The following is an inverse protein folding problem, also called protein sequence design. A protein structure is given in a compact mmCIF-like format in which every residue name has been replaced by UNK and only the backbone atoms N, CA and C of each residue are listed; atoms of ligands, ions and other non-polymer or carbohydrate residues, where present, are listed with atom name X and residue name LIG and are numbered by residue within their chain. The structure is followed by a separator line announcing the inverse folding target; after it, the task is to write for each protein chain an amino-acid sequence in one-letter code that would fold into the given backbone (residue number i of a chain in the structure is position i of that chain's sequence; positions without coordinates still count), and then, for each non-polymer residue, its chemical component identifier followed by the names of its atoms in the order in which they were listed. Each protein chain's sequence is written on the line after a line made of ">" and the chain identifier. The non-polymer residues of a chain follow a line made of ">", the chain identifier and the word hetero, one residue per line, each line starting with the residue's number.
data_IF_351660937052
#
_entry.id   IF_351660937052
#
_cell.length_a   1.000
_cell.length_b   1.000
_cell.length_c   1.000
_cell.angle_alpha   90.00
_cell.angle_beta   90.00
_cell.angle_gamma   90.00
#
_symmetry.space_group_name_H-M   'P 1'
#
loop_
_entity.id
_entity.type
_entity.pdbx_description
1 polymer ?
#
# COMPACT_ATOMS: atom_id res chain seq x y z
N UNK A 1 10.61 -10.39 -3.49
CA UNK A 1 9.93 -9.60 -2.89
C UNK A 1 8.60 -9.53 -2.54
N UNK A 2 7.84 -9.97 -4.38
CA UNK A 2 6.23 -10.09 -4.35
C UNK A 2 5.82 -11.35 -3.45
N UNK A 3 6.23 -12.39 -3.38
CA UNK A 3 5.46 -13.79 -3.01
C UNK A 3 5.85 -13.68 -1.26
N UNK A 4 7.03 -12.90 -0.40
CA UNK A 4 6.61 -12.35 0.67
C UNK A 4 5.82 -11.79 1.07
N UNK A 5 5.64 -10.79 0.31
CA UNK A 5 4.76 -9.71 0.61
C UNK A 5 3.04 -9.73 0.43
N UNK A 6 2.44 -10.71 -1.17
CA UNK A 6 1.54 -11.60 -1.00
C UNK A 6 1.07 -12.14 0.36
N UNK A 7 2.71 -13.26 0.48
CA UNK A 7 2.10 -13.95 1.87
C UNK A 7 1.40 -13.14 3.26
N UNK A 8 1.88 -12.13 3.24
CA UNK A 8 2.09 -11.16 4.49
C UNK A 8 1.13 -10.88 4.69
N UNK A 9 0.27 -10.12 3.71
CA UNK A 9 -0.78 -9.32 3.32
C UNK A 9 -1.86 -10.51 3.53
N UNK A 10 -1.95 -10.81 2.33
CA UNK A 10 -3.38 -12.41 2.30
C UNK A 10 -3.25 -13.61 3.46
N UNK A 11 -2.12 -13.54 4.02
CA UNK A 11 -2.14 -14.61 5.17
C UNK A 11 -2.50 -14.03 6.56
N UNK A 12 -1.43 -13.87 6.23
CA UNK A 12 -0.27 -13.15 8.34
C UNK A 12 -1.15 -12.07 8.58
N UNK A 13 -1.77 -10.81 7.83
CA UNK A 13 -2.09 -9.84 8.24
C UNK A 13 -3.24 -10.25 8.61
N UNK A 14 -4.53 -11.30 7.28
CA UNK A 14 -5.97 -11.78 7.70
C UNK A 14 -5.81 -12.05 8.95
N UNK A 15 -5.30 -13.25 9.05
CA UNK A 15 -5.21 -13.67 10.38
C UNK A 15 -5.08 -12.78 11.63
N UNK A 16 -4.27 -12.22 11.59
CA UNK A 16 -4.28 -11.22 12.63
C UNK A 16 -5.72 -9.63 12.83
N UNK A 17 -5.75 -9.32 12.07
CA UNK A 17 -7.02 -9.05 11.78
C UNK A 17 -8.66 -9.77 12.19
N UNK A 18 -8.40 -10.99 11.76
CA UNK A 18 -9.79 -11.52 12.31
C UNK A 18 -9.46 -12.09 13.85
N UNK A 19 -8.49 -11.77 14.55
CA UNK A 19 -8.32 -12.25 15.87
C UNK A 19 -8.14 -10.78 17.13
N UNK A 20 -8.27 -10.01 16.43
CA UNK A 20 -7.85 -8.66 17.24
C UNK A 20 -8.97 -8.83 18.27
N UNK A 21 -10.07 -9.17 18.21
CA UNK A 21 -11.48 -8.71 18.82
C UNK A 21 -11.33 -10.27 19.70
N UNK A 22 -11.09 -11.30 19.30
CA UNK A 22 -11.39 -12.48 20.25
C UNK A 22 -9.86 -12.35 20.90
N UNK A 23 -8.77 -12.67 20.50
CA UNK A 23 -7.56 -13.20 21.16
C UNK A 23 -6.15 -12.10 20.40
N UNK A 24 -6.26 -10.76 21.32
CA UNK A 24 -5.51 -10.09 21.17
C UNK A 24 -3.85 -9.84 21.38
N UNK A 25 -3.37 -11.35 22.25
CA UNK A 25 -2.52 -11.42 22.14
C UNK A 25 -1.71 -11.99 21.42
N UNK A 26 -2.66 -12.99 20.58
CA UNK A 26 -2.26 -13.97 19.22
C UNK A 26 -2.26 -12.93 18.00
N UNK A 27 -3.16 -11.96 18.34
CA UNK A 27 -3.58 -11.12 17.20
C UNK A 27 -1.63 -10.04 16.80
N UNK A 28 -1.40 -9.70 18.30
CA UNK A 28 -0.19 -9.14 17.97
C UNK A 28 1.02 -9.63 18.19
N UNK A 29 1.16 -11.06 17.66
CA UNK A 29 2.05 -11.95 17.65
C UNK A 29 2.27 -12.20 16.30
N UNK A 30 0.80 -12.08 15.68
CA UNK A 30 0.76 -12.46 14.12
C UNK A 30 1.19 -11.24 13.37
N UNK A 31 0.87 -10.27 14.08
CA UNK A 31 0.97 -8.89 13.47
C UNK A 31 3.04 -8.27 13.29
N UNK A 32 3.53 -8.74 14.29
CA UNK A 32 4.80 -8.90 14.31
C UNK A 32 5.74 -10.33 13.64
N UNK A 33 4.82 -11.20 13.16
CA UNK A 33 5.55 -12.24 12.26
C UNK A 33 5.10 -11.61 10.77
N UNK A 34 4.00 -10.96 10.75
CA UNK A 34 4.27 -10.21 9.60
C UNK A 34 5.26 -8.69 9.02
N UNK A 35 5.75 -8.29 10.21
CA UNK A 35 6.29 -7.48 10.18
C UNK A 35 7.81 -7.60 9.88
N UNK A 36 8.00 -9.03 10.09
CA UNK A 36 9.46 -9.74 10.09
C UNK A 36 9.08 -9.73 8.12
N UNK A 37 8.22 -10.56 8.23
CA UNK A 37 7.82 -10.69 6.55
C UNK A 37 8.19 -9.57 5.81
N UNK A 38 7.68 -8.40 6.01
CA UNK A 38 7.86 -7.09 5.70
C UNK A 38 9.03 -6.30 5.72
N UNK A 39 9.39 -6.73 6.50
CA UNK A 39 11.34 -6.10 6.74
C UNK A 39 11.97 -6.90 5.97
N UNK A 40 11.65 -7.71 5.60
CA UNK A 40 12.89 -9.24 4.91
C UNK A 40 12.54 -8.68 3.07
N UNK A 41 11.49 -8.47 3.24
CA UNK A 41 10.74 -8.48 1.60
C UNK A 41 11.61 -6.75 1.27
N UNK A 42 11.06 -5.71 2.22
CA UNK A 42 12.17 -4.63 2.39
C UNK A 42 13.61 -4.43 1.90
N UNK A 43 14.29 -5.41 3.22
CA UNK A 43 15.57 -5.16 2.89
C UNK A 43 16.18 -5.84 1.64
N UNK A 44 15.29 -6.86 1.37
CA UNK A 44 15.35 -7.51 0.03
C UNK A 44 15.83 -6.75 -1.14
N UNK A 45 14.43 -5.48 -1.38
CA UNK A 45 14.10 -4.52 -2.16
C UNK A 45 14.95 -3.88 -2.42
N UNK A 46 15.18 -2.94 -1.10
CA UNK A 46 16.67 -1.81 -1.51
C UNK A 46 17.84 -2.44 -1.46
N UNK A 47 17.77 -3.58 -1.45
CA UNK A 47 19.47 -4.10 -1.79
C UNK A 47 19.39 -4.74 -3.40
N UNK A 48 18.46 -5.22 -4.11
CA UNK A 48 18.20 -5.21 -5.37
C UNK A 48 18.53 -3.81 -6.38
N UNK A 49 17.97 -2.85 -6.04
CA UNK A 49 17.83 -1.48 -6.56
C UNK A 49 18.84 -0.95 -6.32
N UNK A 50 19.42 -1.22 -5.21
CA UNK A 50 20.80 -0.29 -4.68
C UNK A 50 22.10 -0.86 -5.63
N UNK A 51 22.43 -2.28 -5.91
CA UNK A 51 22.77 -2.75 -7.16
C UNK A 51 22.75 -2.51 -8.17
N UNK A 52 21.60 -2.06 -9.04
CA UNK A 52 21.45 -1.57 -10.24
C UNK A 52 21.75 0.03 -9.79
N UNK A 53 21.50 0.96 -9.10
CA UNK A 53 21.88 2.42 -8.58
C UNK A 53 22.48 2.63 -7.26
N UNK A 54 23.49 2.28 -7.25
CA UNK A 54 24.30 2.74 -5.53
C UNK A 54 23.77 4.16 -5.09
N UNK A 55 22.97 5.42 -5.34
CA UNK A 55 23.02 6.61 -5.22
C UNK A 55 21.16 6.42 -4.47
N UNK A 56 20.56 4.79 -4.52
CA UNK A 56 19.40 4.60 -4.38
C UNK A 56 18.49 5.20 -3.08
N UNK A 57 19.83 4.76 -1.90
CA UNK A 57 19.57 5.43 -0.45
C UNK A 57 19.21 7.01 -0.55
N UNK A 58 20.25 7.06 -1.01
CA UNK A 58 20.22 9.04 -0.82
C UNK A 58 19.10 9.51 -1.63
N UNK A 59 18.96 8.45 -3.39
CA UNK A 59 17.32 8.79 -3.61
C UNK A 59 16.12 8.91 -2.94
N UNK A 60 16.08 7.59 -1.98
CA UNK A 60 15.38 7.92 -0.83
C UNK A 60 14.76 9.09 0.49
N UNK A 61 15.86 9.35 0.77
CA UNK A 61 16.37 10.80 1.47
C UNK A 61 16.06 11.82 0.72
N UNK A 62 16.42 12.03 -0.49
CA UNK A 62 15.97 13.26 -1.14
C UNK A 62 17.11 13.63 -1.79
N UNK A 63 18.09 13.44 -1.26
CA UNK A 63 19.79 13.78 -1.77
C UNK A 63 20.36 13.54 -3.20
N UNK A 64 19.24 12.68 -3.72
CA UNK A 64 20.33 12.50 -5.27
C UNK A 64 19.02 12.38 -6.59
N UNK A 65 19.21 12.37 -7.41
CA UNK A 65 18.45 12.26 -8.23
C UNK A 65 18.36 10.39 -8.87
N UNK A 66 17.94 9.65 -9.46
CA UNK A 66 17.64 8.29 -9.97
C UNK A 66 16.51 8.47 -11.77
N UNK A 67 16.93 8.61 -12.81
CA UNK A 67 16.59 8.07 -13.69
C UNK A 67 15.67 6.53 -14.10
N UNK A 68 14.72 5.84 -13.66
CA UNK A 68 14.70 4.88 -13.25
C UNK A 68 13.53 5.05 -14.75
N UNK A 69 13.95 3.25 -15.04
CA UNK A 69 12.87 2.58 -16.48
C UNK A 69 11.72 2.10 -16.34
N UNK A 70 11.55 1.29 -17.60
CA UNK A 70 10.05 0.28 -16.72
C UNK A 70 10.83 -0.95 -16.54
N UNK A 71 11.70 -0.69 -16.67
CA UNK A 71 12.95 -2.64 -16.10
C UNK A 71 13.16 -2.98 -14.69
N UNK A 72 11.89 -1.64 -13.93
CA UNK A 72 12.43 -1.16 -12.30
C UNK A 72 11.28 -1.08 -12.38
N UNK A 73 9.92 -1.12 -12.42
CA UNK A 73 8.86 -0.75 -12.14
C UNK A 73 8.10 -1.58 -11.06
N UNK A 74 8.32 -2.82 -11.58
CA UNK A 74 8.14 -3.98 -10.41
C UNK A 74 9.20 -4.12 -9.60
N UNK A 75 10.43 -4.05 -9.31
CA UNK A 75 11.15 -3.44 -7.56
C UNK A 75 10.60 -2.72 -7.10
N UNK A 76 10.20 -1.62 -7.38
CA UNK A 76 9.99 0.11 -7.19
C UNK A 76 8.54 -0.36 -6.64
N UNK A 77 7.23 -1.12 -7.31
CA UNK A 77 6.20 -1.30 -6.53
C UNK A 77 5.83 -2.77 -5.57
N UNK A 78 6.69 -3.30 -5.74
CA UNK A 78 7.08 -4.47 -4.65
C UNK A 78 7.59 -4.09 -3.03
N UNK A 79 8.64 -2.89 -3.18
CA UNK A 79 9.33 -1.87 -2.10
C UNK A 79 8.46 -1.38 -2.00
N UNK A 80 7.57 -0.47 -2.01
CA UNK A 80 6.46 0.46 -1.54
C UNK A 80 5.60 -0.08 -1.10
N UNK A 81 5.11 -1.30 -1.36
CA UNK A 81 4.54 -2.32 -1.04
C UNK A 81 4.58 -2.89 0.20
N UNK A 82 5.78 -3.14 0.50
CA UNK A 82 6.73 -3.99 1.53
C UNK A 82 6.84 -3.16 2.72
N UNK A 83 7.23 -1.26 2.84
CA UNK A 83 7.62 -0.38 3.35
C UNK A 83 6.19 -0.52 3.82
N UNK A 84 5.01 -0.09 3.18
CA UNK A 84 3.68 -0.26 3.73
C UNK A 84 3.02 -1.70 4.74
N UNK A 85 3.34 -2.33 3.94
CA UNK A 85 3.61 -3.59 5.46
C UNK A 85 3.98 -3.34 6.54
N UNK A 86 5.62 -2.85 6.14
CA UNK A 86 6.14 -2.69 7.58
C UNK A 86 5.40 -1.90 8.73
N UNK A 87 5.03 -0.30 8.01
CA UNK A 87 4.05 0.53 8.63
C UNK A 87 3.13 -0.19 9.44
N UNK A 88 1.86 -1.01 8.40
CA UNK A 88 0.69 -1.83 8.30
C UNK A 88 1.14 -2.56 9.59
N UNK A 89 1.57 -3.60 9.71
CA UNK A 89 2.24 -4.28 10.80
C UNK A 89 2.76 -3.92 12.09
N UNK A 90 3.12 -2.63 11.93
CA UNK A 90 3.99 -2.15 12.96
C UNK A 90 2.34 -1.62 14.38
N UNK A 91 1.64 -1.26 14.00
CA UNK A 91 0.33 -0.97 14.77
C UNK A 91 0.68 0.53 15.00
N UNK A 92 1.23 1.49 14.71
CA UNK A 92 1.41 2.96 14.55
C UNK A 92 3.15 2.92 15.58
N UNK A 93 3.92 2.16 15.49
CA UNK A 93 5.25 2.64 15.65
C UNK A 93 5.76 3.42 15.04
N UNK A 94 5.98 4.88 15.54
CA UNK A 94 6.72 5.37 14.89
C UNK A 94 7.91 5.50 14.31
N UNK A 95 8.77 4.67 14.79
CA UNK A 95 10.04 4.44 13.80
C UNK A 95 9.96 3.56 12.01
N UNK A 96 8.46 2.85 12.25
CA UNK A 96 8.24 2.74 10.74
C UNK A 96 7.34 3.74 10.55
N UNK A 97 6.67 4.59 10.68
CA UNK A 97 5.84 5.75 10.03
C UNK A 97 6.39 6.42 9.22
N UNK A 98 7.46 6.66 10.13
CA UNK A 98 8.80 7.68 9.33
C UNK A 98 9.46 7.56 7.76
N UNK A 99 9.07 6.17 7.39
CA UNK A 99 9.06 5.90 6.44
C UNK A 99 7.99 6.03 4.73
N UNK A 100 6.87 6.23 5.58
CA UNK A 100 5.53 6.95 4.69
C UNK A 100 5.62 7.73 3.42
N UNK A 101 6.58 8.46 3.45
CA UNK A 101 7.41 9.56 2.63
C UNK A 101 8.06 8.79 1.78
N UNK A 102 8.40 8.04 2.09
CA UNK A 102 9.00 6.82 0.95
C UNK A 102 8.02 6.19 -0.08
N UNK A 103 7.05 5.48 0.72
CA UNK A 103 6.32 5.22 -0.06
C UNK A 103 5.58 5.81 -1.05
N UNK A 104 4.71 7.11 -0.67
CA UNK A 104 4.71 7.81 -1.42
C UNK A 104 5.16 8.14 -2.38
N UNK A 105 6.81 8.37 -2.25
CA UNK A 105 7.44 8.33 -3.19
C UNK A 105 7.82 7.40 -4.48
N UNK A 106 7.82 6.00 -3.91
CA UNK A 106 8.41 4.64 -5.18
C UNK A 106 6.52 4.78 -5.90
N UNK A 107 5.47 5.12 -5.02
CA UNK A 107 4.75 5.03 -6.18
C UNK A 107 4.54 6.13 -7.02
N UNK A 108 4.64 7.46 -6.94
CA UNK A 108 4.31 8.36 -7.69
C UNK A 108 5.16 8.11 -8.98
N UNK A 109 6.43 8.05 -8.54
CA UNK A 109 7.94 7.39 -9.28
C UNK A 109 7.07 5.67 -10.62
N UNK A 110 6.45 4.78 -9.62
CA UNK A 110 5.90 4.14 -10.67
C UNK A 110 4.62 4.52 -11.83
N UNK A 111 4.00 5.27 -11.00
CA UNK A 111 3.29 6.20 -11.81
C UNK A 111 3.51 6.87 -13.08
N UNK A 112 4.49 8.14 -12.80
CA UNK A 112 4.83 8.57 -13.71
C UNK A 112 6.07 7.47 -14.82
N UNK A 113 6.42 6.38 -14.72
CA UNK A 113 7.01 5.46 -15.50
C UNK A 113 5.94 4.81 -16.02
N UNK A 114 5.00 4.07 -15.55
CA UNK A 114 3.92 3.18 -16.47
C UNK A 114 2.42 3.87 -15.60
N UNK A 115 1.54 4.25 -15.74
CA UNK A 115 -0.08 4.37 -15.01
C UNK A 115 -0.69 3.38 -14.99
N UNK A 116 -0.13 2.45 -15.89
CA UNK A 116 -1.61 1.04 -16.06
C UNK A 116 -1.03 0.10 -15.69
N UNK A 117 0.42 0.09 -15.66
CA UNK A 117 1.04 -1.03 -14.54
C UNK A 117 0.15 -2.12 -13.98
N UNK A 118 0.19 -3.45 -14.19
CA UNK A 118 -0.99 -4.21 -13.68
C UNK A 118 -2.02 -3.52 -13.56
N UNK A 119 -2.91 -3.28 -14.33
CA UNK A 119 -3.97 -2.74 -14.00
C UNK A 119 -4.14 -1.84 -13.09
N UNK A 120 -3.28 -0.65 -13.12
CA UNK A 120 -3.26 0.01 -12.13
C UNK A 120 -2.63 -0.08 -10.91
N UNK A 121 -2.55 -0.88 -10.22
CA UNK A 121 -2.17 -1.07 -8.85
C UNK A 121 -1.75 -0.10 -7.93
N UNK A 122 -0.71 0.68 -9.23
CA UNK A 122 -0.31 2.21 -8.29
C UNK A 122 -0.78 2.59 -7.52
N UNK A 123 -1.98 3.01 -8.56
CA UNK A 123 -3.05 3.79 -8.55
C UNK A 123 -3.75 3.14 -6.57
N UNK A 124 -4.18 1.71 -6.94
CA UNK A 124 -4.73 1.15 -5.97
C UNK A 124 -4.29 1.31 -4.32
N UNK A 125 -3.08 1.06 -4.85
CA UNK A 125 -1.90 1.70 -3.41
C UNK A 125 -2.06 2.78 -3.05
N UNK A 126 -2.11 3.52 -3.72
CA UNK A 126 -2.11 5.71 -3.08
C UNK A 126 -3.28 5.62 -2.15
N UNK A 127 -4.62 4.62 -2.85
CA UNK A 127 -5.73 4.99 -1.91
C UNK A 127 -5.12 4.37 -0.22
N UNK A 128 -4.25 3.73 0.22
CA UNK A 128 -3.86 3.07 1.13
C UNK A 128 -3.32 4.20 1.68
N UNK A 129 -2.13 4.73 1.06
CA UNK A 129 -0.92 5.46 1.14
C UNK A 129 -1.64 7.12 1.68
N UNK A 130 -3.03 7.18 1.02
CA UNK A 130 -3.24 8.78 1.31
C UNK A 130 -4.25 8.87 2.54
N UNK A 131 -4.79 7.56 2.79
CA UNK A 131 -5.63 7.32 4.04
C UNK A 131 -4.47 6.90 5.34
N UNK A 132 -3.21 7.00 4.98
CA UNK A 132 -2.48 6.62 6.26
C UNK A 132 -1.77 8.16 6.77
N UNK A 133 -2.09 9.29 5.68
CA UNK A 133 -1.38 10.84 5.69
C UNK A 133 -2.10 11.21 6.88
N UNK A 134 -1.58 11.56 7.88
CA UNK A 134 -1.83 12.40 8.95
C UNK A 134 -2.14 14.08 8.44
N UNK A 135 -1.73 14.93 7.50
CA UNK A 135 -1.28 16.07 7.04
C UNK A 135 -2.48 16.51 6.43
N UNK A 136 -3.53 15.71 5.71
CA UNK A 136 -5.09 15.92 5.42
C UNK A 136 -5.89 16.22 6.11
N UNK A 137 -6.67 17.28 5.78
CA UNK A 137 -8.11 17.50 6.27
C UNK A 137 -8.77 16.52 5.50
N UNK A 138 -10.62 16.42 6.13
CA UNK A 138 -11.34 15.29 5.32
C UNK A 138 -11.14 15.42 3.53
N UNK A 139 -11.83 16.85 3.55
CA UNK A 139 -12.01 17.13 2.40
C UNK A 139 -10.62 17.25 1.14
N UNK A 140 -9.37 17.35 1.47
CA UNK A 140 -8.51 16.98 0.95
C UNK A 140 -8.36 15.09 0.84
N UNK A 141 -8.69 14.53 1.82
CA UNK A 141 -8.32 13.26 1.69
C UNK A 141 -9.35 12.18 0.76
N UNK A 142 -10.68 12.70 0.96
CA UNK A 142 -11.61 12.36 -0.11
C UNK A 142 -11.31 12.85 -1.40
N UNK A 143 -10.96 14.20 -2.00
CA UNK A 143 -10.95 14.33 -3.07
C UNK A 143 -9.52 13.56 -3.81
N UNK A 144 -8.25 13.26 -2.81
CA UNK A 144 -7.43 12.16 -3.37
C UNK A 144 -7.81 10.75 -3.44
N UNK A 145 -8.27 10.50 -2.24
CA UNK A 145 -8.80 9.53 -2.40
C UNK A 145 -9.85 8.44 -3.97
N UNK A 146 -10.51 9.74 -4.17
CA UNK A 146 -11.62 10.13 -5.21
C UNK A 146 -10.85 9.71 -6.76
N UNK A 147 -9.68 10.48 -6.29
CA UNK A 147 -8.77 10.66 -7.97
C UNK A 147 -8.24 9.40 -7.76
N UNK A 148 -7.08 9.17 -7.04
CA UNK A 148 -6.77 7.87 -7.23
C UNK A 148 -7.49 5.90 -7.21
N UNK A 149 -8.84 6.32 -6.45
CA UNK A 149 -9.99 5.38 -6.99
C UNK A 149 -10.08 5.25 -8.54
N UNK A 150 -10.61 6.56 -8.73
CA UNK A 150 -11.19 6.40 -10.81
C UNK A 150 -9.87 5.66 -10.91
N UNK A 151 -8.72 6.15 -11.01
CA UNK A 151 -7.56 5.99 -11.80
C UNK A 151 -7.46 4.54 -12.09
N UNK A 152 -7.33 4.08 -10.85
CA UNK A 152 -7.65 2.14 -10.61
C UNK A 152 -8.44 1.66 -11.43
N UNK A 153 -9.86 2.34 -10.96
CA UNK A 153 -11.09 1.63 -11.87
C UNK A 153 -10.55 1.82 -13.37
N UNK A 154 -10.37 3.09 -13.69
CA UNK A 154 -10.10 3.48 -15.30
C UNK A 154 -9.07 2.23 -15.73
N UNK A 155 -7.71 2.21 -15.14
CA UNK A 155 -6.68 0.80 -15.28
C UNK A 155 -7.51 -0.41 -15.80
N UNK A 156 -7.86 -0.35 -14.64
CA UNK A 156 -8.61 -2.18 -14.51
C UNK A 156 -9.46 -2.20 -14.95
N UNK A 157 -9.91 -1.44 -16.13
CA UNK A 157 -11.63 -1.83 -16.52
C UNK A 157 -12.66 -1.96 -15.64
N UNK A 158 -12.94 -1.27 -14.61
CA UNK A 158 -13.76 -2.17 -13.20
C UNK A 158 -13.50 -3.21 -12.89
N UNK A 159 -12.14 -4.21 -12.97
CA UNK A 159 -12.33 -5.42 -12.97
C UNK A 159 -12.02 -5.99 -12.09
N UNK A 160 -11.22 -4.68 -11.46
CA UNK A 160 -10.48 -5.21 -10.06
C UNK A 160 -11.16 -5.03 -8.90
N UNK A 161 -11.59 -5.76 -7.87
CA UNK A 161 -12.09 -5.98 -6.39
C UNK A 161 -11.80 -5.08 -5.78
N UNK A 162 -9.71 -4.72 -6.08
CA UNK A 162 -9.08 -4.50 -4.89
C UNK A 162 -9.38 -2.72 -4.53
N UNK A 163 -9.17 -2.06 -5.24
CA UNK A 163 -9.70 -0.75 -5.55
C UNK A 163 -10.67 -0.39 -4.75
N UNK A 164 -12.23 -0.72 -4.72
CA UNK A 164 -13.53 -1.06 -4.30
C UNK A 164 -13.17 -1.51 -2.78
N UNK A 165 -12.99 -2.33 -2.09
CA UNK A 165 -12.59 -2.84 -1.25
C UNK A 165 -11.86 -2.24 -0.08
N UNK A 166 -10.47 -1.23 -0.79
CA UNK A 166 -9.88 -0.78 -0.13
C UNK A 166 -10.51 0.87 0.22
N UNK A 167 -11.02 1.44 -0.70
CA UNK A 167 -12.32 2.68 -0.33
C UNK A 167 -13.05 2.00 0.64
N UNK A 168 -14.08 1.34 0.25
CA UNK A 168 -14.87 1.20 1.51
C UNK A 168 -14.38 0.64 2.76
N UNK A 169 -13.39 0.44 3.23
CA UNK A 169 -12.57 0.08 4.67
C UNK A 169 -12.06 1.12 4.86
N UNK A 170 -11.51 1.74 4.25
CA UNK A 170 -10.36 3.09 3.97
C UNK A 170 -11.28 4.40 4.33
N UNK A 171 -12.25 4.64 3.49
CA UNK A 171 -13.40 5.77 3.54
C UNK A 171 -14.51 5.57 3.92
N UNK A 172 -15.39 4.63 3.64
CA UNK A 172 -16.58 4.69 4.27
C UNK A 172 -17.15 3.78 5.59
N UNK A 173 -16.09 3.31 5.87
CA UNK A 173 -15.87 2.35 7.25
C UNK A 173 -15.90 3.56 8.58
N UNK A 174 -14.63 3.98 8.59
CA UNK A 174 -14.27 4.98 9.35
C UNK A 174 -15.19 6.34 9.82
N UNK A 175 -15.51 6.53 8.42
CA UNK A 175 -16.98 7.57 8.25
C UNK A 175 -18.25 7.46 8.38
N UNK A 176 -18.21 5.63 9.10
CA UNK A 176 -19.50 5.35 9.39
C UNK A 176 -20.84 5.47 8.23
N UNK A 177 -20.56 5.49 6.88
CA UNK A 177 -21.34 5.81 5.83
C UNK A 177 -21.62 3.78 5.48
N UNK A 178 -22.65 3.59 6.34
CA UNK A 178 -22.92 2.14 6.01
C UNK A 178 -23.74 1.79 4.71
N UNK A 179 -24.29 2.39 4.38
CA UNK A 179 -25.30 2.56 2.93
C UNK A 179 -24.12 2.15 1.87
N UNK A 180 -23.03 3.13 1.81
CA UNK A 180 -21.97 3.06 0.58
C UNK A 180 -21.64 2.17 0.63
N UNK A 181 -20.92 1.81 2.01
CA UNK A 181 -19.76 0.58 2.58
C UNK A 181 -20.98 -0.25 1.66
N UNK A 182 -21.61 -0.60 1.79
CA UNK A 182 -23.07 -1.86 1.80
C UNK A 182 -22.70 -2.09 0.18
N UNK A 183 -22.87 -1.02 -0.93
CA UNK A 183 -22.96 -0.84 -2.03
C UNK A 183 -21.90 -0.80 -2.93
N UNK A 184 -21.14 -0.42 -2.13
CA UNK A 184 -19.37 -1.07 -2.81
C UNK A 184 -19.30 -2.42 -2.22
N UNK A 185 -19.47 -3.26 -1.91
CA UNK A 185 -18.88 -4.63 -1.69
C UNK A 185 -20.34 -5.42 -2.62
N UNK A 186 -21.75 -5.14 -2.40
CA UNK A 186 -22.32 -5.41 -3.38
C UNK A 186 -21.84 -5.52 -4.55
N UNK A 187 -21.23 -4.37 -5.44
CA UNK A 187 -20.57 -4.04 -6.32
C UNK A 187 -20.03 -5.14 -6.60
N UNK A 188 -18.96 -5.57 -5.72
CA UNK A 188 -17.84 -6.43 -5.97
C UNK A 188 -18.45 -7.61 -6.13
N UNK A 189 -19.24 -8.42 -5.06
CA UNK A 189 -19.63 -9.60 -5.15
C UNK A 189 -20.80 -9.89 -6.69
N UNK A 190 -21.42 -8.48 -7.38
CA UNK A 190 -21.63 -9.27 -8.23
C UNK A 190 -20.75 -8.69 -9.66
N UNK A 191 -19.31 -8.37 -9.68
CA UNK A 191 -18.47 -8.41 -10.87
C UNK A 191 -18.05 -9.66 -11.46
#
# INVERSE_FOLDING_TARGET
>A
MRTKVEYGFGIIMEQASRLIDKDYSLAMTKYEQANKIFSEARDSGISIISKKYPNFKKWLNKEASIDFNADDISDIYWLAVSIGGCISSSRGNPFELINLPNVGRLLRTGIDINPGWENGSFYSAMISFTTTRSDLNEVMLRDSVDYYFDKAVLYSDGKDAGPYLTYAESIHKPFQERKNFVDKLNYVINM
#
